data_IF_915968373161
#
_entry.id   IF_915968373161
#
_cell.length_a   1.000
_cell.length_b   1.000
_cell.length_c   1.000
_cell.angle_alpha   90.00
_cell.angle_beta   90.00
_cell.angle_gamma   90.00
#
_symmetry.space_group_name_H-M   'P 1'
#
loop_
_entity.id
_entity.type
_entity.pdbx_description
1 polymer ?
#
# COMPACT_ATOMS: atom_id res chain seq x y z
N UNK A 1 -18.02 2.12 5.21
CA UNK A 1 -17.31 1.44 5.68
C UNK A 1 -17.86 0.97 7.40
N UNK A 2 -17.65 -0.51 7.37
CA UNK A 2 -18.15 -0.76 8.91
C UNK A 2 -16.48 -0.66 9.47
N UNK A 3 -15.39 -0.76 9.31
CA UNK A 3 -14.26 -0.68 10.15
C UNK A 3 -14.83 0.54 11.46
N UNK A 4 -14.22 -0.41 12.87
CA UNK A 4 -14.91 0.84 13.62
C UNK A 4 -15.72 1.04 14.20
N UNK A 5 -17.03 0.38 13.49
CA UNK A 5 -18.39 0.84 13.84
C UNK A 5 -19.55 -0.38 13.68
N UNK A 6 -18.65 -1.64 14.24
CA UNK A 6 -19.55 -2.66 13.59
C UNK A 6 -20.62 -3.12 15.01
N UNK A 7 -21.86 -3.14 15.04
CA UNK A 7 -22.68 -3.93 15.81
C UNK A 7 -22.59 -5.13 16.76
N UNK A 8 -22.81 -5.42 17.95
CA UNK A 8 -22.21 -6.66 18.59
C UNK A 8 -22.57 -7.91 17.74
N UNK A 9 -21.85 -8.64 17.50
CA UNK A 9 -22.07 -10.10 16.62
C UNK A 9 -21.37 -9.89 15.23
N UNK A 10 -21.04 -8.80 14.75
CA UNK A 10 -20.37 -8.52 13.52
C UNK A 10 -19.23 -8.27 13.83
N UNK A 11 -18.18 -8.81 13.00
CA UNK A 11 -16.71 -8.67 13.10
C UNK A 11 -15.82 -8.37 11.19
N UNK A 12 -15.10 -7.15 11.08
CA UNK A 12 -14.82 -7.12 10.44
C UNK A 12 -13.46 -7.87 9.90
N UNK A 13 -13.39 -8.64 8.63
CA UNK A 13 -11.92 -9.31 8.58
C UNK A 13 -11.13 -8.09 7.49
N UNK A 14 -10.20 -8.37 7.85
CA UNK A 14 -8.57 -7.70 6.18
C UNK A 14 -8.35 -9.27 6.01
N UNK A 15 -8.39 -10.13 4.90
CA UNK A 15 -7.96 -11.12 4.56
C UNK A 15 -6.71 -10.99 4.00
N UNK A 16 -6.57 -10.28 3.48
CA UNK A 16 -5.19 -9.50 3.28
C UNK A 16 -4.25 -8.22 3.63
N UNK A 17 -2.93 -8.23 4.48
CA UNK A 17 -2.52 -7.97 5.55
C UNK A 17 -1.06 -7.29 4.97
N UNK A 18 -0.72 -5.90 4.52
CA UNK A 18 0.92 -6.10 4.52
C UNK A 18 1.74 -6.94 3.29
N UNK A 19 0.60 -7.31 2.44
CA UNK A 19 0.86 -7.97 0.75
C UNK A 19 1.09 -9.27 1.19
N UNK A 20 0.10 -9.60 2.30
CA UNK A 20 0.65 -11.46 2.88
C UNK A 20 -1.27 -11.84 3.01
N UNK A 21 -1.49 -13.45 2.41
CA UNK A 21 -2.85 -13.46 3.09
C UNK A 21 -2.65 -13.80 4.42
N UNK A 22 -3.43 -13.12 5.06
CA UNK A 22 -4.09 -13.48 6.77
C UNK A 22 -4.54 -14.26 6.92
N UNK A 23 -5.99 -14.45 5.85
CA UNK A 23 -6.77 -16.01 6.34
C UNK A 23 -7.09 -16.09 4.84
N UNK A 24 -6.98 -17.30 4.62
CA UNK A 24 -7.16 -18.14 3.21
C UNK A 24 -8.30 -18.15 2.49
N UNK A 25 -10.04 -18.88 3.16
CA UNK A 25 -10.91 -18.88 3.09
C UNK A 25 -11.54 -17.67 2.18
N UNK A 26 -10.99 -16.32 3.60
CA UNK A 26 -12.42 -14.72 3.22
C UNK A 26 -11.69 -14.03 2.14
N UNK A 27 -9.86 -14.45 2.48
CA UNK A 27 -9.31 -14.21 0.66
C UNK A 27 -9.46 -14.78 -0.87
N UNK A 28 -9.86 -16.06 -0.56
CA UNK A 28 -10.86 -16.61 -1.60
C UNK A 28 -12.13 -15.99 -2.03
N UNK A 29 -12.94 -15.86 -0.93
CA UNK A 29 -14.34 -15.68 -1.42
C UNK A 29 -14.46 -13.89 -1.47
N UNK A 30 -13.62 -13.28 -1.08
CA UNK A 30 -13.39 -11.93 -1.65
C UNK A 30 -12.73 -12.07 -3.26
N UNK A 31 -11.60 -12.58 -3.39
CA UNK A 31 -11.54 -12.70 -4.86
C UNK A 31 -12.70 -13.18 -5.74
N UNK A 32 -13.36 -14.49 -5.67
CA UNK A 32 -14.55 -15.15 -6.05
C UNK A 32 -15.30 -13.90 -6.13
N UNK A 33 -16.12 -13.30 -5.05
CA UNK A 33 -16.89 -11.96 -5.16
C UNK A 33 -16.40 -10.99 -6.15
N UNK A 34 -15.03 -10.43 -6.02
CA UNK A 34 -14.43 -9.32 -6.91
C UNK A 34 -15.01 -9.85 -8.77
N UNK A 35 -14.29 -10.98 -8.70
CA UNK A 35 -14.63 -11.46 -9.91
C UNK A 35 -15.51 -11.48 -11.00
N UNK A 36 -16.78 -12.45 -9.79
CA UNK A 36 -17.78 -12.47 -10.21
C UNK A 36 -18.41 -10.86 -10.99
N UNK A 37 -18.20 -9.76 -9.87
CA UNK A 37 -19.41 -8.73 -9.86
C UNK A 37 -18.66 -8.52 -11.30
N UNK A 38 -17.39 -8.14 -12.18
CA UNK A 38 -17.12 -8.11 -13.18
C UNK A 38 -17.42 -9.06 -14.73
N UNK A 39 -16.91 -10.57 -14.01
CA UNK A 39 -16.73 -11.73 -15.03
C UNK A 39 -18.43 -12.68 -15.04
N UNK A 40 -19.85 -12.49 -15.72
CA UNK A 40 -20.52 -13.55 -15.80
C UNK A 40 -20.28 -14.85 -15.74
N UNK A 41 -21.04 -15.54 -14.80
CA UNK A 41 -20.52 -17.51 -14.65
C UNK A 41 -20.26 -18.00 -15.41
N UNK A 42 -21.30 -17.62 -16.97
CA UNK A 42 -20.96 -18.55 -18.14
C UNK A 42 -19.52 -18.26 -18.53
N UNK A 43 -18.84 -17.06 -18.33
CA UNK A 43 -17.89 -16.83 -19.25
C UNK A 43 -16.91 -16.93 -18.41
N UNK A 44 -16.38 -17.62 -17.05
CA UNK A 44 -15.30 -17.54 -15.83
C UNK A 44 -14.59 -18.47 -16.37
N UNK A 45 -15.03 -19.80 -16.89
CA UNK A 45 -14.13 -20.91 -17.64
C UNK A 45 -12.93 -20.08 -18.36
N UNK A 46 -13.46 -19.28 -19.65
CA UNK A 46 -12.87 -18.83 -20.31
C UNK A 46 -12.07 -17.48 -19.93
N UNK A 47 -11.89 -17.21 -18.89
CA UNK A 47 -11.59 -15.67 -18.23
C UNK A 47 -10.11 -16.09 -18.22
N UNK A 48 -9.17 -15.11 -18.48
CA UNK A 48 -7.63 -15.30 -17.68
C UNK A 48 -7.49 -14.20 -16.63
N UNK A 49 -6.99 -14.49 -15.70
CA UNK A 49 -6.80 -13.79 -14.70
C UNK A 49 -5.12 -13.52 -14.02
N UNK A 50 -4.96 -11.91 -13.78
CA UNK A 50 -3.86 -11.29 -13.88
C UNK A 50 -3.72 -10.79 -12.52
N UNK A 51 -3.23 -10.79 -11.48
CA UNK A 51 -3.22 -10.63 -10.38
C UNK A 51 -1.93 -9.90 -9.87
N UNK A 52 -1.66 -8.64 -9.79
CA UNK A 52 -0.27 -7.87 -9.13
C UNK A 52 -0.09 -8.53 -7.97
N UNK A 53 1.20 -9.03 -7.56
CA UNK A 53 2.15 -9.29 -5.91
C UNK A 53 3.11 -8.28 -5.80
N UNK A 54 3.41 -8.14 -4.44
CA UNK A 54 4.84 -7.56 -3.92
C UNK A 54 5.60 -8.35 -4.71
N UNK A 55 6.61 -7.71 -4.77
CA UNK A 55 8.08 -7.68 -4.91
C UNK A 55 8.84 -8.61 -4.35
N UNK A 56 8.94 -8.96 -3.23
CA UNK A 56 9.48 -9.66 -1.75
C UNK A 56 8.40 -11.08 -1.91
N UNK A 57 7.44 -11.87 -2.14
CA UNK A 57 6.47 -12.76 -1.78
C UNK A 57 7.48 -13.90 -2.44
N UNK A 58 6.78 -14.93 -1.39
CA UNK A 58 7.68 -15.92 -0.76
C UNK A 58 7.17 -16.55 -2.09
N UNK A 59 7.83 -18.05 -2.57
CA UNK A 59 7.36 -19.12 -3.39
C UNK A 59 5.42 -20.12 -2.31
N UNK A 60 5.71 -20.10 -1.03
CA UNK A 60 4.54 -20.35 -0.13
C UNK A 60 3.13 -19.87 -1.14
N UNK A 61 3.42 -18.26 -0.51
CA UNK A 61 2.89 -16.93 -0.53
C UNK A 61 1.82 -17.01 -2.27
N UNK A 62 3.26 -17.35 -3.21
CA UNK A 62 2.65 -16.87 -4.61
C UNK A 62 1.27 -18.50 -5.09
N UNK A 63 2.14 -19.39 -4.13
CA UNK A 63 1.59 -20.90 -4.87
C UNK A 63 0.00 -20.64 -4.18
N UNK A 64 -0.09 -20.11 -2.71
CA UNK A 64 -1.28 -19.80 -1.91
C UNK A 64 -2.30 -19.17 -2.97
N UNK A 65 -1.76 -17.88 -3.61
CA UNK A 65 -2.83 -17.16 -4.46
C UNK A 65 -3.00 -18.12 -5.52
N UNK A 66 -2.36 -18.45 -6.44
CA UNK A 66 -2.33 -19.31 -7.46
C UNK A 66 -3.84 -20.51 -7.29
N UNK A 67 -3.67 -20.77 -6.13
CA UNK A 67 -4.53 -21.89 -5.59
C UNK A 67 -6.41 -21.35 -5.14
N UNK A 68 -6.00 -20.04 -4.51
CA UNK A 68 -6.95 -19.37 -4.50
C UNK A 68 -7.72 -19.08 -5.76
N UNK A 69 -6.87 -18.28 -6.54
CA UNK A 69 -7.65 -17.83 -7.68
C UNK A 69 -8.15 -18.90 -9.19
N UNK A 70 -7.49 -20.04 -8.88
CA UNK A 70 -7.88 -21.39 -9.50
C UNK A 70 -9.44 -22.00 -9.28
N UNK A 71 -9.37 -21.88 -7.79
CA UNK A 71 -10.90 -22.34 -6.64
C UNK A 71 -12.05 -21.27 -7.72
N UNK A 72 -11.77 -20.12 -8.17
CA UNK A 72 -12.45 -19.42 -8.58
C UNK A 72 -13.59 -20.21 -10.36
N UNK A 73 -12.63 -21.29 -11.03
CA UNK A 73 -13.07 -21.40 -11.74
C UNK A 73 -12.41 -20.53 -13.23
N UNK A 74 -11.11 -20.12 -13.04
CA UNK A 74 -10.63 -19.22 -13.87
C UNK A 74 -9.61 -20.56 -14.99
N UNK A 75 -9.60 -20.07 -16.66
CA UNK A 75 -8.96 -21.13 -17.17
C UNK A 75 -7.60 -20.64 -16.84
N UNK A 76 -6.88 -19.57 -16.93
CA UNK A 76 -5.65 -19.62 -16.02
C UNK A 76 -5.48 -18.28 -15.36
N UNK A 77 -4.18 -18.25 -14.50
CA UNK A 77 -3.83 -17.45 -13.45
C UNK A 77 -1.98 -17.06 -13.97
N UNK A 78 -1.82 -15.31 -14.11
CA UNK A 78 -0.71 -14.82 -14.16
C UNK A 78 -0.58 -14.21 -12.52
N UNK A 79 0.74 -14.45 -12.14
CA UNK A 79 1.36 -13.18 -11.28
C UNK A 79 2.17 -12.43 -11.87
N UNK A 80 1.68 -11.20 -11.65
CA UNK A 80 3.27 -10.19 -12.48
C UNK A 80 3.41 -8.91 -10.99
N UNK A 81 4.69 -8.89 -11.03
CA UNK A 81 5.22 -7.94 -9.75
C UNK A 81 4.57 -6.56 -9.90
N UNK A 82 4.34 -6.28 -8.51
CA UNK A 82 3.74 -4.49 -8.59
C UNK A 82 4.06 -3.41 -9.43
N UNK A 83 5.82 -3.34 -9.30
CA UNK A 83 6.59 -2.43 -9.48
C UNK A 83 6.51 -2.68 -11.32
N UNK A 84 6.03 -3.41 -11.90
CA UNK A 84 6.22 -4.08 -12.79
C UNK A 84 5.06 -3.40 -13.98
N UNK A 85 4.03 -4.09 -13.20
CA UNK A 85 2.30 -3.44 -13.56
C UNK A 85 2.79 -1.94 -13.58
N UNK A 86 2.76 -1.31 -12.18
CA UNK A 86 3.05 -0.05 -12.16
C UNK A 86 3.87 0.65 -13.62
N UNK A 87 4.98 0.19 -14.14
CA UNK A 87 6.03 1.17 -14.60
C UNK A 87 4.75 0.93 -16.17
N UNK A 88 4.16 -0.29 -16.62
CA UNK A 88 3.78 -0.42 -17.79
C UNK A 88 2.16 0.38 -17.75
N UNK A 89 1.65 0.86 -16.65
CA UNK A 89 0.76 1.69 -16.51
C UNK A 89 1.09 3.34 -16.75
N UNK A 90 2.43 3.71 -16.38
CA UNK A 90 2.78 5.12 -16.83
C UNK A 90 3.26 5.18 -17.77
N UNK A 91 3.47 4.00 -18.73
CA UNK A 91 3.69 4.63 -19.89
C UNK A 91 5.46 3.83 -20.37
N UNK A 92 5.64 3.62 -19.30
CA UNK A 92 7.63 3.25 -19.31
C UNK A 92 7.83 2.30 -20.24
N UNK A 93 6.92 1.29 -20.85
CA UNK A 93 7.17 0.13 -22.05
C UNK A 93 7.82 0.57 -23.36
N UNK A 94 7.95 2.24 -24.06
CA UNK A 94 8.57 2.86 -25.03
C UNK A 94 9.75 2.36 -24.46
N UNK A 95 10.56 1.34 -25.83
CA UNK A 95 11.69 1.22 -25.71
C UNK A 95 13.02 2.18 -25.91
N UNK A 96 12.53 3.02 -25.22
CA UNK A 96 13.46 4.10 -25.20
C UNK A 96 14.01 4.96 -23.38
N UNK A 97 13.24 3.72 -22.57
CA UNK A 97 14.00 3.90 -21.31
C UNK A 97 15.07 2.45 -20.93
N UNK A 98 16.43 3.03 -20.57
CA UNK A 98 17.37 1.60 -20.58
C UNK A 98 17.02 1.59 -18.93
N UNK A 99 16.71 2.33 -18.25
CA UNK A 99 16.47 2.04 -16.52
C UNK A 99 15.47 2.70 -16.27
N UNK A 100 14.53 2.70 -15.47
CA UNK A 100 13.66 3.24 -14.77
C UNK A 100 13.76 2.67 -13.18
N UNK A 101 13.73 3.75 -12.33
CA UNK A 101 13.30 3.05 -10.55
C UNK A 101 11.79 3.54 -10.82
N UNK A 102 11.14 2.95 -9.83
CA UNK A 102 9.45 2.70 -9.57
C UNK A 102 9.53 2.64 -8.30
N UNK A 103 8.60 3.63 -7.59
CA UNK A 103 8.21 3.34 -5.82
C UNK A 103 6.89 3.16 -5.87
N UNK A 104 5.99 1.62 -5.76
CA UNK A 104 4.95 2.17 -5.30
C UNK A 104 4.76 1.69 -3.71
N UNK A 105 4.15 2.65 -2.87
CA UNK A 105 3.57 2.83 -2.30
C UNK A 105 2.35 3.03 -1.96
N UNK A 106 1.73 1.36 -1.57
CA UNK A 106 0.61 1.28 -1.71
C UNK A 106 -0.14 1.00 0.47
N UNK A 107 -0.85 0.28 0.37
CA UNK A 107 -1.56 0.19 1.50
C UNK A 107 -1.21 -0.25 2.80
N UNK A 108 -0.33 -1.63 1.98
CA UNK A 108 0.36 -2.35 3.34
C UNK A 108 1.68 -2.47 2.91
N UNK A 109 1.92 -2.14 1.86
CA UNK A 109 3.21 -2.08 1.42
C UNK A 109 4.02 -1.21 0.45
N UNK A 110 5.74 -0.67 0.86
CA UNK A 110 6.06 0.09 -0.37
C UNK A 110 7.12 -0.63 -1.26
N UNK A 111 6.20 -0.96 -2.73
CA UNK A 111 7.78 -1.80 -3.29
C UNK A 111 8.82 -1.00 -4.25
N UNK A 112 9.61 -1.28 -4.14
CA UNK A 112 10.60 -0.89 -4.81
C UNK A 112 11.49 -1.29 -5.39
N UNK A 113 11.50 -0.88 -7.00
CA UNK A 113 12.35 -1.53 -8.52
C UNK A 113 13.24 -0.96 -9.26
N UNK A 114 14.07 -1.20 -9.84
CA UNK A 114 14.77 -0.82 -10.78
C UNK A 114 14.11 -2.30 -11.81
N UNK A 115 14.31 -1.19 -12.63
CA UNK A 115 13.42 -2.13 -14.07
C UNK A 115 14.23 -1.03 -15.46
N UNK A 116 14.24 -2.47 -16.72
CA UNK A 116 15.25 -2.42 -17.85
C UNK A 116 14.51 -2.88 -18.97
N UNK A 117 14.72 -2.76 -19.79
CA UNK A 117 13.96 -3.84 -20.81
C UNK A 117 13.68 -4.94 -20.78
N UNK A 118 14.60 -5.46 -20.22
CA UNK A 118 14.39 -7.43 -19.86
C UNK A 118 13.64 -7.65 -18.35
N UNK A 119 13.46 -6.61 -17.79
CA UNK A 119 12.07 -7.17 -16.60
C UNK A 119 13.06 -6.34 -14.99
N UNK A 120 12.55 -6.34 -14.32
CA UNK A 120 13.44 -6.55 -13.10
C UNK A 120 14.64 -6.74 -12.56
N UNK A 121 15.66 -5.47 -12.47
CA UNK A 121 16.90 -5.75 -11.97
C UNK A 121 17.44 -6.07 -10.91
N UNK A 122 16.29 -5.16 -9.75
CA UNK A 122 16.57 -5.36 -8.78
C UNK A 122 15.25 -5.02 -7.56
N UNK A 123 14.99 -5.56 -7.09
CA UNK A 123 13.86 -5.44 -5.90
C UNK A 123 13.81 -5.09 -4.40
N UNK A 124 13.25 -4.42 -3.71
CA UNK A 124 12.42 -4.94 -2.41
C UNK A 124 11.25 -4.35 -1.85
N UNK A 125 10.55 -5.26 -1.57
CA UNK A 125 9.37 -4.76 -0.62
C UNK A 125 9.48 -4.66 0.58
N UNK A 126 8.90 -3.24 1.33
CA UNK A 126 8.72 -2.80 2.32
C UNK A 126 7.21 -2.91 2.83
N UNK A 127 7.42 -3.74 4.36
CA UNK A 127 6.08 -3.36 5.31
C UNK A 127 5.74 -2.53 5.55
N UNK A 128 5.41 -1.13 4.31
CA UNK A 128 5.51 0.28 5.18
C UNK A 128 4.46 0.39 4.12
N UNK A 129 3.22 0.74 4.40
CA UNK A 129 2.27 1.74 2.97
C UNK A 129 1.40 2.66 4.16
N UNK A 130 0.33 2.82 3.92
CA UNK A 130 -0.75 3.89 3.88
C UNK A 130 -1.50 2.86 5.83
N UNK A 131 -1.50 2.22 5.50
CA UNK A 131 -1.77 1.64 7.05
C UNK A 131 -0.89 1.78 8.31
N UNK A 132 0.33 1.75 8.31
CA UNK A 132 1.49 1.97 9.42
C UNK A 132 1.73 3.22 8.73
N UNK A 133 0.79 4.31 7.93
CA UNK A 133 1.06 5.63 8.31
C UNK A 133 -0.10 6.47 9.51
N UNK A 134 -1.16 5.41 9.25
CA UNK A 134 -2.47 5.81 9.77
C UNK A 134 -2.19 5.62 11.28
N UNK A 135 -1.62 4.36 11.69
CA UNK A 135 -1.22 3.52 12.91
C UNK A 135 0.08 4.70 13.59
N UNK A 136 0.46 5.52 12.79
CA UNK A 136 1.64 6.21 13.64
C UNK A 136 0.78 7.70 13.59
N UNK A 137 -0.02 8.08 13.30
CA UNK A 137 -1.09 8.99 12.77
C UNK A 137 -1.79 8.94 14.36
N UNK A 138 -2.13 7.69 14.85
CA UNK A 138 -2.78 7.55 15.69
C UNK A 138 -2.09 7.01 17.16
N UNK A 139 -0.94 6.81 16.87
CA UNK A 139 -0.13 6.77 18.01
C UNK A 139 0.01 7.94 18.55
N UNK A 140 0.91 9.41 17.03
CA UNK A 140 0.78 10.55 18.00
C UNK A 140 -0.47 11.59 18.39
N UNK A 141 -1.21 11.11 18.01
CA UNK A 141 -2.57 12.05 18.37
C UNK A 141 -2.83 11.59 20.00
N UNK A 142 -2.94 10.17 19.95
CA UNK A 142 -3.06 10.01 21.39
C UNK A 142 -1.97 10.46 22.55
N UNK A 143 -0.88 10.12 21.83
CA UNK A 143 0.14 10.61 22.91
C UNK A 143 0.52 12.14 23.09
N UNK A 144 0.08 13.27 22.29
CA UNK A 144 -0.10 14.41 21.98
C UNK A 144 -1.67 15.26 22.74
N UNK A 145 -2.11 14.42 22.17
CA UNK A 145 -3.59 15.49 22.06
C UNK A 145 -4.24 14.67 23.01
N UNK A 146 -3.80 13.58 23.67
CA UNK A 146 -4.81 12.50 24.23
C UNK A 146 -6.20 12.19 23.54
N UNK A 147 -6.47 12.17 22.82
CA UNK A 147 -7.70 11.86 22.06
C UNK A 147 -7.36 10.07 21.50
N UNK A 148 -8.21 9.50 21.75
CA UNK A 148 -8.31 8.28 21.03
C UNK A 148 -8.92 7.99 19.49
N UNK A 149 -8.47 7.76 18.16
CA UNK A 149 -9.21 7.85 17.30
C UNK A 149 -8.93 6.60 16.79
N UNK A 150 -9.98 6.37 15.30
CA UNK A 150 -10.48 5.23 14.62
C UNK A 150 -9.18 5.38 13.39
N UNK A 151 -8.62 4.02 12.52
CA UNK A 151 -8.27 4.18 11.05
C UNK A 151 -8.72 5.27 10.55
N UNK A 152 -10.09 5.05 10.43
CA UNK A 152 -10.85 6.02 9.13
C UNK A 152 -10.50 7.19 9.84
N UNK A 153 -10.49 8.26 10.75
CA UNK A 153 -10.16 9.20 11.55
C UNK A 153 -9.00 9.46 10.98
N UNK A 154 -8.24 8.48 11.55
CA UNK A 154 -6.25 8.96 10.72
C UNK A 154 -6.29 8.99 9.36
N UNK A 155 -7.11 7.96 8.65
CA UNK A 155 -6.91 8.20 6.96
C UNK A 155 -7.43 9.30 6.70
N UNK A 156 -8.73 10.17 7.04
CA UNK A 156 -9.02 11.42 6.86
C UNK A 156 -7.90 12.39 7.33
N UNK A 157 -7.59 12.55 8.31
CA UNK A 157 -6.28 13.13 8.39
C UNK A 157 -5.14 13.10 8.02
N UNK A 158 -4.85 12.14 7.35
CA UNK A 158 -3.51 11.68 6.40
C UNK A 158 -4.22 12.49 5.17
N UNK A 159 -5.19 12.37 4.46
CA UNK A 159 -5.54 12.63 3.41
C UNK A 159 -5.83 14.42 3.66
N UNK A 160 -6.39 14.89 4.69
CA UNK A 160 -6.65 16.44 4.76
C UNK A 160 -5.62 17.07 4.70
N UNK A 161 -4.97 16.89 5.61
CA UNK A 161 -3.65 17.30 6.49
C UNK A 161 -2.13 16.94 6.41
N UNK A 162 -2.01 15.27 6.02
CA UNK A 162 -0.70 15.00 5.85
C UNK A 162 0.24 15.33 5.06
N UNK A 163 1.85 15.64 5.17
CA UNK A 163 2.52 16.36 4.09
C UNK A 163 3.62 15.67 5.03
N UNK A 164 4.74 15.83 3.93
CA UNK A 164 6.04 15.23 4.09
C UNK A 164 7.14 16.21 3.51
N UNK A 165 6.57 17.40 2.78
CA UNK A 165 7.17 18.86 2.22
C UNK A 165 7.48 19.46 3.69
N UNK A 166 8.43 20.07 3.88
CA UNK A 166 8.45 21.22 4.72
C UNK A 166 8.53 22.68 4.73
N UNK A 167 8.37 22.72 2.89
CA UNK A 167 7.76 24.11 2.32
C UNK A 167 5.92 24.26 2.12
N UNK A 168 5.88 22.83 2.60
CA UNK A 168 4.09 23.24 1.88
C UNK A 168 3.25 23.85 3.10
N UNK A 169 2.48 24.75 2.55
CA UNK A 169 1.24 25.41 3.11
C UNK A 169 0.69 24.93 4.63
N UNK A 170 0.99 25.86 5.93
CA UNK A 170 0.45 24.90 6.58
C UNK A 170 -1.20 24.60 6.91
N UNK A 171 -2.03 23.64 7.13
CA UNK A 171 -3.18 23.28 6.67
C UNK A 171 -3.83 22.32 8.28
N UNK A 172 -4.62 23.08 8.66
CA UNK A 172 -5.50 22.84 10.13
C UNK A 172 -6.52 21.64 9.36
N UNK A 173 -7.17 20.59 10.95
CA UNK A 173 -8.15 19.95 10.16
C UNK A 173 -8.73 20.22 11.70
N UNK A 174 -10.23 20.19 12.24
CA UNK A 174 -11.18 19.71 13.24
C UNK A 174 -11.28 18.21 13.33
N UNK A 175 -10.71 17.55 14.72
CA UNK A 175 -10.46 16.30 14.68
C UNK A 175 -11.60 15.73 16.12
N UNK A 176 -12.96 15.11 15.90
CA UNK A 176 -13.40 14.53 17.27
C UNK A 176 -13.19 13.19 17.27
N UNK A 177 -13.08 12.98 18.60
CA UNK A 177 -12.42 11.42 19.48
C UNK A 177 -12.86 11.37 20.73
N UNK A 178 -12.53 10.44 21.12
CA UNK A 178 -12.47 10.05 22.65
C UNK A 178 -11.44 10.98 23.43
N UNK A 179 -11.33 11.32 24.18
CA UNK A 179 -10.83 11.67 25.42
C UNK A 179 -10.14 10.79 26.12
N UNK A 180 -8.76 10.80 26.24
CA UNK A 180 -8.25 8.89 26.65
C UNK A 180 -8.11 8.73 28.02
N UNK A 181 -8.62 10.03 28.83
CA UNK A 181 -8.63 10.06 30.52
C UNK A 181 -9.88 9.93 30.67
N UNK A 182 -11.14 11.07 30.30
CA UNK A 182 -12.04 10.81 30.74
C UNK A 182 -13.60 9.81 30.06
N UNK A 183 -12.34 9.31 28.87
CA UNK A 183 -13.40 8.50 27.89
C UNK A 183 -14.62 9.45 26.98
N UNK A 184 -15.01 10.38 27.49
CA UNK A 184 -16.24 11.75 26.60
C UNK A 184 -15.47 12.22 25.83
N UNK A 185 -16.42 12.50 24.74
CA UNK A 185 -16.56 13.14 22.94
C UNK A 185 -15.34 14.46 23.48
N UNK A 186 -13.94 14.62 22.91
CA UNK A 186 -13.24 15.52 22.57
C UNK A 186 -13.33 15.99 21.25
N UNK A 187 -12.81 16.90 21.07
CA UNK A 187 -12.70 17.56 19.61
C UNK A 187 -11.40 18.40 19.72
N UNK A 188 -10.44 18.20 18.91
CA UNK A 188 -9.24 19.13 19.03
C UNK A 188 -8.58 19.19 17.67
N UNK A 189 -7.74 20.29 17.33
CA UNK A 189 -7.28 21.21 16.35
C UNK A 189 -5.94 20.12 15.81
N UNK A 190 -5.74 19.66 14.44
CA UNK A 190 -4.29 19.27 14.03
C UNK A 190 -4.16 19.46 13.19
N UNK A 191 -2.32 20.04 13.26
CA UNK A 191 -1.88 20.40 11.57
C UNK A 191 -1.41 19.55 10.95
N UNK A 192 -0.75 20.43 9.86
CA UNK A 192 0.14 19.52 9.31
C UNK A 192 1.24 19.35 9.48
N UNK A 193 1.86 19.91 10.29
CA UNK A 193 3.12 20.05 10.94
C UNK A 193 3.35 18.55 11.69
N UNK A 194 2.29 18.51 12.75
CA UNK A 194 2.16 17.86 13.73
C UNK A 194 1.83 16.21 12.76
N UNK A 195 1.31 16.41 11.40
CA UNK A 195 1.00 14.91 11.28
C UNK A 195 3.01 14.64 10.35
N UNK A 196 3.21 15.79 10.04
CA UNK A 196 4.69 15.50 9.47
C UNK A 196 5.65 14.37 9.89
N UNK A 197 5.59 15.55 11.18
CA UNK A 197 5.99 14.45 12.95
C UNK A 197 5.77 13.35 13.36
N UNK A 198 4.37 12.98 12.98
CA UNK A 198 3.98 11.65 13.40
C UNK A 198 4.22 11.01 12.14
N UNK A 199 4.74 11.20 10.98
CA UNK A 199 4.77 10.04 9.65
C UNK A 199 6.29 10.19 9.72
N UNK A 200 7.37 10.97 10.35
CA UNK A 200 8.89 11.09 9.34
C UNK A 200 9.38 9.72 9.78
N UNK A 201 9.30 8.89 10.72
CA UNK A 201 9.98 7.59 10.98
C UNK A 201 9.61 6.72 9.84
N UNK A 202 8.42 6.52 9.36
CA UNK A 202 8.24 6.23 8.19
C UNK A 202 8.44 6.38 6.63
N UNK A 203 8.75 7.46 7.18
CA UNK A 203 9.29 8.04 5.89
C UNK A 203 10.52 8.16 5.56
N UNK A 204 11.11 7.85 6.66
CA UNK A 204 12.85 7.79 6.63
C UNK A 204 13.23 6.56 6.46
N UNK A 205 12.02 5.78 6.81
CA UNK A 205 12.35 4.24 6.33
C UNK A 205 12.36 3.67 4.73
N UNK A 206 11.06 4.63 4.15
CA UNK A 206 10.83 4.26 3.03
C UNK A 206 12.31 4.74 1.82
N UNK A 207 12.84 6.31 2.43
CA UNK A 207 13.99 6.59 1.96
C UNK A 207 15.34 5.68 2.09
N UNK A 208 15.40 5.09 3.09
CA UNK A 208 16.64 4.37 3.20
C UNK A 208 16.50 2.84 2.35
N UNK A 209 15.17 2.61 1.97
CA UNK A 209 14.38 1.24 0.99
C UNK A 209 15.53 1.89 -0.34
N UNK A 210 14.91 3.04 -0.73
CA UNK A 210 15.33 3.74 -1.80
C UNK A 210 16.55 3.84 -2.24
N UNK A 211 17.19 4.31 -1.03
CA UNK A 211 18.84 4.03 -0.64
C UNK A 211 19.55 2.82 -1.20
N UNK A 212 19.14 1.73 -0.38
CA UNK A 212 19.70 0.70 -0.32
C UNK A 212 19.54 0.02 -1.78
N UNK A 213 18.36 0.16 -2.72
CA UNK A 213 18.14 -0.16 -3.80
C UNK A 213 19.50 0.33 -4.80
N UNK A 214 19.10 1.79 -4.90
CA UNK A 214 20.12 2.65 -5.60
C UNK A 214 21.81 1.91 -5.47
N UNK A 215 21.91 1.75 -4.35
CA UNK A 215 22.92 1.13 -3.84
C UNK A 215 23.42 0.07 -4.41
N UNK A 216 22.31 -1.08 -4.46
CA UNK A 216 22.24 -2.37 -5.46
C UNK A 216 22.60 -2.30 -6.70
N UNK A 217 21.85 -0.61 -7.43
CA UNK A 217 22.09 -0.75 -9.06
C UNK A 217 23.18 -0.80 -9.74
N UNK A 218 23.07 -1.27 -10.61
CA UNK A 218 24.49 -1.17 -12.14
C UNK A 218 24.43 0.30 -12.13
N UNK A 219 25.63 0.84 -12.27
CA UNK A 219 26.21 2.01 -12.42
C UNK A 219 25.55 2.74 -13.72
N UNK A 220 24.96 1.59 -14.64
CA UNK A 220 24.94 1.98 -16.24
C UNK A 220 23.32 2.62 -15.88
N UNK A 221 22.39 2.35 -15.56
CA UNK A 221 20.90 2.15 -14.91
C UNK A 221 20.95 3.17 -13.84
N UNK A 222 21.78 3.46 -12.97
CA UNK A 222 21.57 4.48 -11.92
C UNK A 222 21.95 6.31 -12.89
N UNK A 223 22.74 6.08 -13.83
CA UNK A 223 22.97 7.32 -14.92
C UNK A 223 21.36 7.47 -15.17
N UNK A 224 21.08 6.02 -15.90
CA UNK A 224 19.57 6.28 -16.71
C UNK A 224 18.33 7.05 -15.79
N UNK A 225 18.49 6.17 -14.13
CA UNK A 225 17.41 6.78 -13.30
C UNK A 225 17.37 8.55 -12.77
N UNK A 226 18.99 8.76 -12.63
CA UNK A 226 19.51 10.26 -13.00
C UNK A 226 18.41 11.12 -13.42
N UNK A 227 18.63 10.58 -14.85
CA UNK A 227 18.11 11.28 -15.79
C UNK A 227 16.44 11.38 -16.00
N UNK A 228 15.68 10.20 -15.93
CA UNK A 228 14.79 9.83 -16.16
C UNK A 228 13.47 10.19 -14.72
N UNK A 229 14.48 10.14 -13.95
CA UNK A 229 13.92 10.50 -12.39
C UNK A 229 13.29 9.15 -11.92
N UNK A 230 12.34 9.57 -10.30
CA UNK A 230 11.84 8.47 -9.95
C UNK A 230 10.57 8.12 -10.32
N UNK A 231 9.57 7.08 -10.44
CA UNK A 231 8.16 7.13 -10.57
C UNK A 231 7.55 6.64 -9.49
#
# INVERSE_FOLDING_TARGET
SMVGRTPKGISVIRPVQAGVIADYDMTEFMLKYFIRSVVPASRLMKTRIIVCVPSGITPVEKRAILEALLRTGAKKTVLIEEPLAAAMGTGLNDAKHVGAMVVDVGGGTTDIAVLCDTGVVVSESLRIGGDSFNESIIRYIRRKKRLVIGPLTAEKIKISVGTVDRRAKERTIEVRGRDASSGLPKMVAVNSLEIQRALEAQVMNVLEGVKSILEKTPPELVAAINDHGII
#
